data_IF_691603680106
#
_entry.id   IF_691603680106
#
_cell.length_a   1.000
_cell.length_b   1.000
_cell.length_c   1.000
_cell.angle_alpha   90.00
_cell.angle_beta   90.00
_cell.angle_gamma   90.00
#
_symmetry.space_group_name_H-M   'P 1'
#
loop_
_entity.id
_entity.type
_entity.pdbx_description
1 polymer ?
#
# COMPACT_ATOMS: atom_id res chain seq x y z
N UNK A 1 -2.56 40.78 -14.10
CA UNK A 1 -2.59 40.98 -13.41
C UNK A 1 -3.60 39.95 -12.61
N UNK A 2 -3.83 38.79 -13.71
CA UNK A 2 -5.01 37.59 -12.88
C UNK A 2 -4.06 36.55 -12.46
N UNK A 3 -3.92 36.25 -10.84
CA UNK A 3 -3.94 35.17 -10.28
C UNK A 3 -4.68 34.12 -10.93
N UNK A 4 -4.12 32.91 -11.64
CA UNK A 4 -4.75 32.21 -11.71
C UNK A 4 -5.20 31.42 -10.21
N UNK A 5 -6.51 31.43 -10.04
CA UNK A 5 -6.74 29.93 -9.10
C UNK A 5 -6.10 29.02 -9.52
N UNK A 6 -5.56 27.84 -8.63
CA UNK A 6 -5.51 26.26 -9.10
C UNK A 6 -6.54 25.81 -9.11
N UNK A 7 -7.10 25.38 -10.23
CA UNK A 7 -8.14 23.98 -10.42
C UNK A 7 -8.05 23.03 -9.26
N UNK A 8 -9.00 23.16 -8.55
CA UNK A 8 -9.10 22.31 -7.50
C UNK A 8 -9.16 20.89 -8.37
N UNK A 9 -8.10 20.13 -8.43
CA UNK A 9 -8.18 18.83 -8.69
C UNK A 9 -8.74 17.86 -8.01
N UNK A 10 -10.19 17.81 -8.44
CA UNK A 10 -11.14 16.62 -7.59
C UNK A 10 -10.68 15.63 -7.82
N UNK A 11 -10.08 15.02 -9.08
CA UNK A 11 -9.34 13.56 -8.91
C UNK A 11 -7.99 13.42 -8.03
N UNK A 12 -6.99 14.36 -7.74
CA UNK A 12 -6.22 14.18 -7.00
C UNK A 12 -6.72 14.03 -5.38
N UNK A 13 -7.44 15.16 -5.35
CA UNK A 13 -8.24 15.22 -3.91
C UNK A 13 -8.87 14.00 -3.70
N UNK A 14 -9.89 13.39 -4.34
CA UNK A 14 -10.88 12.00 -4.59
C UNK A 14 -9.18 10.90 -4.40
N UNK A 15 -8.87 11.12 -4.87
CA UNK A 15 -7.51 9.69 -4.75
C UNK A 15 -6.90 9.90 -3.50
N UNK A 16 -6.42 11.13 -2.75
CA UNK A 16 -6.02 11.47 -1.39
C UNK A 16 -6.85 10.82 -0.26
N UNK A 17 -8.21 11.29 -0.45
CA UNK A 17 -8.88 10.83 0.21
C UNK A 17 -9.37 9.12 0.75
N UNK A 18 -9.36 8.84 -0.79
CA UNK A 18 -9.46 7.43 -0.63
C UNK A 18 -8.50 6.74 -0.46
N UNK A 19 -7.58 7.28 -0.18
CA UNK A 19 -5.65 6.77 -0.04
C UNK A 19 -5.95 6.20 1.18
N UNK A 20 -5.95 7.85 2.04
CA UNK A 20 -6.90 7.94 3.45
C UNK A 20 -7.58 6.89 4.25
N UNK A 21 -8.75 6.55 3.59
CA UNK A 21 -9.51 5.65 4.01
C UNK A 21 -8.78 4.15 3.59
N UNK A 22 -8.19 3.84 2.73
CA UNK A 22 -7.83 2.56 2.37
C UNK A 22 -6.42 2.19 3.40
N UNK A 23 -5.65 2.98 3.46
CA UNK A 23 -4.69 3.00 4.70
C UNK A 23 -5.33 3.05 6.07
N UNK A 24 -6.03 3.74 6.22
CA UNK A 24 -6.69 3.18 7.71
C UNK A 24 -7.89 1.75 7.60
N UNK A 25 -8.16 1.21 7.07
CA UNK A 25 -8.59 0.02 6.65
C UNK A 25 -8.12 -1.71 6.80
N UNK A 26 -6.70 -0.93 6.00
CA UNK A 26 -5.68 -2.36 5.48
C UNK A 26 -4.55 -2.43 5.42
N UNK A 27 -3.95 -1.07 5.90
CA UNK A 27 -1.97 -0.98 6.08
C UNK A 27 -1.88 -0.64 7.61
N UNK A 28 -1.08 -2.15 8.06
CA UNK A 28 -0.39 -1.95 9.47
C UNK A 28 0.48 -1.36 9.57
N UNK A 29 0.64 -0.74 10.63
CA UNK A 29 2.39 0.32 11.57
C UNK A 29 3.66 -0.47 10.80
N UNK A 30 3.17 -1.87 10.74
CA UNK A 30 4.42 -2.63 10.20
C UNK A 30 4.35 -1.98 8.30
N UNK A 31 3.75 -1.80 7.97
CA UNK A 31 3.75 -1.74 6.29
C UNK A 31 3.03 -3.16 5.85
N UNK A 32 2.00 -3.81 6.29
CA UNK A 32 1.45 -4.93 6.02
C UNK A 32 0.54 -4.43 5.51
N UNK A 33 -0.32 -4.59 4.02
CA UNK A 33 -1.23 -4.88 3.62
C UNK A 33 -2.57 -5.96 3.76
N UNK A 34 -3.10 -6.00 4.36
CA UNK A 34 -3.95 -6.85 5.14
C UNK A 34 -5.45 -7.59 4.43
N UNK A 35 -5.33 -8.07 3.91
CA UNK A 35 -6.73 -8.69 3.45
C UNK A 35 -7.90 -9.21 4.69
N UNK A 36 -8.52 -8.23 4.91
CA UNK A 36 -9.46 -8.52 6.48
C UNK A 36 -10.24 -9.35 6.16
N UNK A 37 -10.68 -9.84 4.85
CA UNK A 37 -11.89 -10.85 4.22
C UNK A 37 -11.17 -12.41 4.25
N UNK A 38 -10.01 -12.31 3.86
CA UNK A 38 -9.41 -13.72 3.99
C UNK A 38 -8.44 -13.85 4.54
N UNK A 39 -9.16 -14.24 6.33
CA UNK A 39 -8.20 -14.48 7.52
C UNK A 39 -7.00 -13.83 7.83
N UNK A 40 -7.04 -12.16 7.38
CA UNK A 40 -6.01 -11.99 8.06
C UNK A 40 -4.56 -12.03 7.17
N UNK A 41 -4.69 -12.69 5.81
CA UNK A 41 -3.49 -12.84 4.96
C UNK A 41 -3.24 -11.75 4.55
N UNK A 42 -1.72 -11.82 3.46
CA UNK A 42 -1.50 -10.23 2.90
C UNK A 42 -0.84 -11.00 1.95
N UNK A 43 -1.02 -10.75 0.69
CA UNK A 43 -0.57 -11.03 -0.66
C UNK A 43 0.15 -10.19 -1.05
N UNK A 44 1.41 -10.97 -2.25
CA UNK A 44 2.33 -9.91 -3.04
C UNK A 44 1.29 -8.91 -4.20
N UNK A 45 0.14 -9.22 -4.24
CA UNK A 45 -0.75 -8.52 -4.77
C UNK A 45 -1.06 -7.39 -4.30
N UNK A 46 -1.68 -7.59 -2.85
CA UNK A 46 -1.92 -6.54 -2.28
C UNK A 46 -1.12 -5.41 -1.65
N UNK A 47 0.15 -6.24 -1.49
CA UNK A 47 1.06 -5.28 -1.10
C UNK A 47 1.71 -4.32 -2.32
N UNK A 48 1.46 -5.25 -3.64
CA UNK A 48 1.83 -4.05 -4.65
C UNK A 48 1.31 -2.85 -5.03
N UNK A 49 -0.46 -3.08 -5.09
CA UNK A 49 -1.72 -2.25 -4.89
C UNK A 49 -1.33 -1.03 -3.76
N UNK A 50 -1.02 -1.12 -2.55
CA UNK A 50 -0.57 -0.55 -1.45
C UNK A 50 0.43 0.53 -1.88
N UNK A 51 1.17 -0.34 -2.56
CA UNK A 51 2.50 0.60 -3.25
C UNK A 51 2.44 1.73 -4.25
N UNK A 52 1.70 0.92 -5.33
CA UNK A 52 0.95 2.34 -6.36
C UNK A 52 -0.38 3.09 -5.52
N UNK A 53 -1.12 3.10 -4.76
CA UNK A 53 -1.82 4.00 -4.63
C UNK A 53 -0.98 4.88 -3.03
N UNK A 54 0.26 4.27 -2.54
CA UNK A 54 1.07 5.53 -1.78
C UNK A 54 1.56 6.01 -2.87
N UNK A 55 2.18 5.55 -4.24
CA UNK A 55 2.97 6.98 -4.94
C UNK A 55 2.09 7.27 -5.47
N UNK A 56 0.50 7.46 -5.83
CA UNK A 56 -0.35 8.45 -6.55
C UNK A 56 -0.65 9.10 -5.76
N UNK A 57 -0.24 8.78 -4.07
CA UNK A 57 -1.13 10.03 -3.50
C UNK A 57 -0.05 10.93 -2.24
N UNK A 58 1.72 10.64 -3.11
CA UNK A 58 2.91 11.19 -2.87
C UNK A 58 3.21 11.22 -1.59
N UNK A 59 2.93 9.31 -0.71
CA UNK A 59 2.84 9.32 0.23
C UNK A 59 4.33 8.09 0.30
N UNK A 60 5.37 8.65 0.44
CA UNK A 60 6.54 8.11 0.23
C UNK A 60 6.70 7.47 1.53
N UNK A 61 6.12 7.71 3.11
CA UNK A 61 6.70 7.25 4.19
C UNK A 61 5.79 5.49 4.35
N UNK A 62 4.52 5.75 4.02
CA UNK A 62 3.52 4.55 3.77
C UNK A 62 4.25 3.32 2.27
N UNK A 63 4.77 3.98 1.41
CA UNK A 63 5.57 3.45 0.04
C UNK A 63 6.72 2.31 0.81
N UNK A 64 7.51 3.24 1.52
CA UNK A 64 9.07 2.66 2.20
C UNK A 64 8.34 1.55 3.15
N UNK A 65 7.96 1.81 4.19
CA UNK A 65 7.13 0.75 4.84
C UNK A 65 6.60 -0.37 4.44
N UNK A 66 5.24 -0.61 2.95
CA UNK A 66 4.99 -1.23 2.43
C UNK A 66 6.14 -2.35 1.82
N UNK A 67 6.87 -1.45 0.93
CA UNK A 67 8.04 -2.21 0.48
C UNK A 67 9.20 -2.69 1.73
N UNK A 68 9.76 -2.36 2.37
CA UNK A 68 10.37 -2.70 3.39
C UNK A 68 9.32 -4.42 4.22
N UNK A 69 8.87 -4.24 4.64
CA UNK A 69 7.70 -5.24 4.88
C UNK A 69 7.68 -6.55 3.94
N UNK A 70 7.51 -5.85 2.63
CA UNK A 70 7.27 -6.72 1.83
C UNK A 70 8.59 -7.60 1.51
N UNK A 71 9.75 -6.97 1.24
CA UNK A 71 11.15 -7.33 1.04
C UNK A 71 11.46 -8.64 1.98
N UNK A 72 11.09 -7.88 3.81
CA UNK A 72 11.66 -9.21 4.56
C UNK A 72 10.40 -10.36 4.91
N UNK A 73 9.27 -10.49 4.16
CA UNK A 73 8.30 -11.46 4.68
C UNK A 73 7.95 -11.79 3.15
N UNK A 74 7.69 -11.88 1.60
CA UNK A 74 7.40 -12.29 0.48
C UNK A 74 9.01 -12.61 -0.07
N UNK A 75 10.19 -12.00 0.04
CA UNK A 75 11.07 -12.59 -0.78
C UNK A 75 11.91 -13.55 -0.06
N UNK A 76 11.44 -14.65 0.15
CA UNK A 76 11.94 -16.08 1.00
C UNK A 76 12.41 -16.98 -0.11
N UNK A 77 12.76 -16.37 -1.74
CA UNK A 77 12.96 -16.81 -2.77
C UNK A 77 14.34 -16.59 -3.12
N UNK A 78 15.25 -17.23 -3.51
CA UNK A 78 16.54 -16.81 -4.40
C UNK A 78 15.92 -16.18 -5.35
N UNK A 79 15.30 -16.60 -6.34
CA UNK A 79 15.05 -16.22 -7.76
C UNK A 79 14.45 -14.73 -8.06
N UNK A 80 14.60 -13.97 -7.00
CA UNK A 80 14.00 -12.45 -6.85
C UNK A 80 12.31 -11.94 -6.91
N UNK A 81 11.71 -13.36 -6.88
CA UNK A 81 10.08 -13.31 -6.92
C UNK A 81 9.91 -13.01 -5.40
N UNK A 82 8.33 -12.16 -5.01
CA UNK A 82 7.39 -12.24 -4.07
C UNK A 82 6.73 -13.66 -3.89
N UNK A 83 6.97 -13.94 -3.04
CA UNK A 83 5.76 -15.32 -2.16
C UNK A 83 4.34 -14.72 -2.14
N UNK A 84 3.51 -15.20 -2.68
CA UNK A 84 2.43 -14.78 -3.06
C UNK A 84 1.23 -14.36 -2.05
N UNK A 85 1.84 -15.27 -1.11
CA UNK A 85 0.77 -15.29 0.47
C UNK A 85 2.00 -15.53 1.31
N UNK A 86 1.37 -14.91 2.47
CA UNK A 86 2.17 -14.67 3.92
C UNK A 86 0.80 -15.25 5.12
N UNK A 87 0.78 -16.06 5.79
CA UNK A 87 -0.20 -16.47 6.74
C UNK A 87 0.52 -16.28 7.94
N UNK A 88 -0.28 -15.12 9.19
CA UNK A 88 0.20 -14.90 10.61
C UNK A 88 0.04 -16.66 11.30
N UNK A 89 -0.71 -17.25 11.05
CA UNK A 89 -0.86 -18.52 11.63
C UNK A 89 -0.65 -19.90 11.18
N UNK A 90 0.54 -19.51 10.21
CA UNK A 90 1.50 -21.00 9.36
C UNK A 90 3.06 -20.20 9.73
N UNK A 91 2.80 -19.59 10.48
CA UNK A 91 4.82 -18.97 10.72
C UNK A 91 4.55 -19.77 11.85
#
# INVERSE_FOLDING_TARGET
MVRSQPEENVAADLAAGAWLVYRHNFLTEEGRVVDNRAGGISHSESQGYGMLMAEAADDRDSFDRIWQWTKANLFVREDGLAAWRWDPTQM
#
